data_IF_585858508937
#
_entry.id   IF_585858508937
#
_cell.length_a   1.000
_cell.length_b   1.000
_cell.length_c   1.000
_cell.angle_alpha   90.00
_cell.angle_beta   90.00
_cell.angle_gamma   90.00
#
_symmetry.space_group_name_H-M   'P 1'
#
loop_
_entity.id
_entity.type
_entity.pdbx_description
1 polymer ?
#
# COMPACT_ATOMS: atom_id res chain seq x y z
N UNK A 1 -10.77 12.31 -17.84
CA UNK A 1 -10.95 10.86 -17.38
C UNK A 1 -9.63 9.90 -16.44
N UNK A 2 -8.83 10.97 -15.98
CA UNK A 2 -7.92 10.51 -14.86
C UNK A 2 -7.79 11.53 -14.09
N UNK A 3 -7.50 11.60 -12.38
CA UNK A 3 -6.99 12.42 -11.48
C UNK A 3 -6.42 11.82 -10.36
N UNK A 4 -5.40 12.64 -9.83
CA UNK A 4 -4.94 12.52 -9.01
C UNK A 4 -5.26 12.01 -7.53
N UNK A 5 -5.27 11.07 -6.62
CA UNK A 5 -5.89 10.84 -5.84
C UNK A 5 -5.18 10.77 -4.57
N UNK A 6 -5.56 10.91 -3.49
CA UNK A 6 -4.98 10.69 -1.89
C UNK A 6 -5.34 9.04 -1.54
N UNK A 7 -4.05 8.51 -1.01
CA UNK A 7 -3.79 7.18 -1.01
C UNK A 7 -3.74 6.99 0.84
N UNK A 8 -3.44 7.81 1.19
CA UNK A 8 -3.51 7.77 3.29
C UNK A 8 -4.04 9.41 3.14
N UNK A 9 -4.08 9.12 5.18
CA UNK A 9 -4.67 10.40 5.45
C UNK A 9 -6.08 10.37 5.53
N UNK A 10 -6.95 11.97 6.00
CA UNK A 10 -8.29 11.88 5.98
C UNK A 10 -9.30 11.65 4.53
N UNK A 11 -8.61 12.16 3.29
CA UNK A 11 -9.17 12.16 2.37
C UNK A 11 -8.93 10.63 1.42
N UNK A 12 -8.99 9.56 2.02
CA UNK A 12 -8.11 8.47 1.54
C UNK A 12 -8.85 7.96 0.37
N UNK A 13 -8.51 7.58 -0.91
CA UNK A 13 -10.13 7.57 -2.25
C UNK A 13 -9.97 5.94 -1.16
N UNK A 14 -11.53 5.43 -1.78
CA UNK A 14 -11.96 4.41 -1.34
C UNK A 14 -11.50 2.78 -1.36
N UNK A 15 -11.04 2.79 -2.70
CA UNK A 15 -9.80 1.83 -3.16
C UNK A 15 -8.77 1.59 -2.24
N UNK A 16 -7.91 2.38 -2.03
CA UNK A 16 -6.72 2.39 -1.24
C UNK A 16 -7.21 2.15 0.29
N UNK A 17 -8.54 2.38 0.77
CA UNK A 17 -9.17 2.42 1.79
C UNK A 17 -9.22 1.39 2.04
N UNK A 18 -9.89 0.63 1.23
CA UNK A 18 -10.64 -0.93 1.52
C UNK A 18 -8.94 -1.71 1.18
N UNK A 19 -8.31 -1.68 0.33
CA UNK A 19 -7.13 -2.51 0.59
C UNK A 19 -6.44 -2.02 1.96
N UNK A 20 -6.02 -1.47 2.58
CA UNK A 20 -5.39 -1.09 3.87
C UNK A 20 -5.89 -1.39 4.85
N UNK A 21 -7.54 -1.43 4.99
CA UNK A 21 -8.07 -2.51 6.01
C UNK A 21 -7.96 -3.61 6.03
N UNK A 22 -7.88 -4.46 5.03
CA UNK A 22 -8.63 -5.59 4.85
C UNK A 22 -6.97 -6.22 4.68
N UNK A 23 -6.11 -6.10 4.32
CA UNK A 23 -4.52 -6.51 4.28
C UNK A 23 -3.63 -5.97 5.23
N UNK A 24 -2.32 -7.13 5.55
CA UNK A 24 -1.74 -6.90 7.03
C UNK A 24 -0.95 -5.92 6.11
N UNK A 25 -0.06 -5.28 7.05
CA UNK A 25 1.42 -4.44 6.84
C UNK A 25 2.10 -5.93 5.54
N UNK A 26 2.94 -5.33 4.67
CA UNK A 26 3.69 -6.14 3.57
C UNK A 26 4.92 -6.87 4.41
N UNK A 27 4.37 -8.13 4.06
CA UNK A 27 4.90 -9.20 4.57
C UNK A 27 6.25 -9.21 4.42
N UNK A 28 7.01 -8.58 3.41
CA UNK A 28 8.51 -8.70 3.41
C UNK A 28 9.27 -7.93 4.27
N UNK A 29 8.83 -7.23 5.04
CA UNK A 29 9.21 -5.90 5.29
C UNK A 29 8.84 -5.75 6.68
N UNK A 30 10.47 -6.13 7.34
CA UNK A 30 10.59 -6.08 9.09
C UNK A 30 10.80 -4.55 9.96
N UNK A 31 10.57 -3.50 8.91
CA UNK A 31 10.82 -1.84 9.58
C UNK A 31 10.34 -1.10 8.63
N UNK A 32 9.07 -0.62 9.20
CA UNK A 32 8.37 0.87 8.29
C UNK A 32 9.65 1.50 7.18
N UNK A 33 9.02 1.69 6.35
CA UNK A 33 9.50 1.97 4.79
C UNK A 33 10.10 3.69 5.48
N UNK A 34 8.82 4.61 5.91
CA UNK A 34 9.19 5.85 6.12
C UNK A 34 9.82 6.18 7.39
N UNK A 35 11.37 5.96 7.97
CA UNK A 35 11.60 6.16 9.08
C UNK A 35 11.81 7.34 9.47
N UNK A 36 12.06 8.72 8.61
CA UNK A 36 11.95 9.51 8.72
C UNK A 36 10.47 10.61 8.70
N UNK A 37 10.46 11.13 10.20
CA UNK A 37 9.17 11.57 10.27
C UNK A 37 8.55 12.94 9.83
N UNK A 38 9.23 13.47 8.63
CA UNK A 38 9.13 14.34 7.98
C UNK A 38 8.08 14.61 7.02
N UNK A 39 8.51 12.79 6.00
CA UNK A 39 7.99 12.65 5.03
C UNK A 39 6.37 12.61 5.42
N UNK A 40 6.09 12.17 6.65
CA UNK A 40 4.74 11.70 6.69
C UNK A 40 3.99 13.65 6.75
N UNK A 41 2.96 13.41 5.53
CA UNK A 41 2.36 14.83 5.26
C UNK A 41 1.10 14.40 5.46
N UNK A 42 0.34 13.80 5.87
CA UNK A 42 -0.81 13.11 5.74
C UNK A 42 -1.76 13.38 7.63
N UNK A 43 -2.73 13.45 7.71
CA UNK A 43 -3.29 13.14 9.15
C UNK A 43 -5.27 12.23 8.36
N UNK A 44 -5.46 11.45 9.25
CA UNK A 44 -4.53 11.31 10.77
C UNK A 44 -3.10 9.71 9.86
N UNK A 45 -2.01 9.58 10.54
CA UNK A 45 -1.58 8.95 10.31
C UNK A 45 -1.46 7.29 10.69
N UNK A 46 -1.52 6.60 9.97
CA UNK A 46 -1.97 4.89 10.61
C UNK A 46 -1.11 3.73 10.14
N UNK A 47 -1.14 2.68 11.05
CA UNK A 47 -0.01 1.48 11.14
C UNK A 47 -0.15 0.86 9.18
N UNK A 48 -1.69 0.96 8.94
CA UNK A 48 -2.11 0.55 7.59
C UNK A 48 -1.63 1.15 6.20
N UNK A 49 -1.03 2.66 6.75
CA UNK A 49 -0.83 3.37 5.69
C UNK A 49 0.57 3.31 4.63
N UNK A 50 -0.02 3.34 3.14
CA UNK A 50 1.13 3.02 2.06
C UNK A 50 2.18 3.57 1.92
N UNK A 51 3.26 3.02 2.11
CA UNK A 51 4.36 3.12 2.88
C UNK A 51 5.39 4.16 2.36
N UNK A 52 5.46 4.08 0.84
CA UNK A 52 5.80 4.78 -0.09
C UNK A 52 5.40 4.20 -1.50
N UNK A 53 5.60 5.12 -2.38
CA UNK A 53 5.55 5.03 -4.08
C UNK A 53 6.02 3.92 -4.30
N UNK A 54 5.37 2.97 -5.14
CA UNK A 54 5.46 1.32 -5.60
C UNK A 54 5.14 0.52 -4.73
N UNK A 55 4.40 0.81 -3.86
CA UNK A 55 3.69 -0.06 -3.11
C UNK A 55 2.88 -0.91 -3.93
N UNK A 56 2.43 -2.05 -3.75
CA UNK A 56 1.76 -3.20 -4.73
C UNK A 56 0.75 -4.19 -4.29
N UNK A 57 -0.47 -3.95 -4.84
CA UNK A 57 -1.81 -4.84 -4.15
C UNK A 57 -1.82 -5.87 -5.83
N UNK A 58 -1.52 -7.31 -5.20
CA UNK A 58 -2.62 -8.14 -6.28
C UNK A 58 -3.65 -8.40 -5.76
N UNK A 59 -4.79 -8.60 -6.79
CA UNK A 59 -6.00 -8.67 -6.50
C UNK A 59 -6.53 -10.08 -7.21
N UNK A 60 -6.90 -10.69 -6.95
CA UNK A 60 -7.50 -12.38 -7.55
C UNK A 60 -8.75 -11.95 -8.17
N UNK A 61 -9.09 -12.57 -8.93
CA UNK A 61 -10.44 -12.56 -9.44
C UNK A 61 -11.75 -12.56 -8.64
N UNK A 62 -11.33 -13.50 -7.34
CA UNK A 62 -12.55 -13.44 -6.80
C UNK A 62 -12.68 -12.31 -5.34
N UNK A 63 -11.39 -11.09 -5.80
CA UNK A 63 -11.35 -10.23 -5.04
C UNK A 63 -11.04 -10.22 -3.57
N UNK A 64 -10.83 -11.35 -3.49
CA UNK A 64 -9.43 -11.54 -2.50
C UNK A 64 -8.19 -11.27 -2.63
N UNK A 65 -7.56 -10.61 -1.65
CA UNK A 65 -5.92 -9.81 -2.15
C UNK A 65 -5.13 -10.68 -0.98
N UNK A 66 -3.59 -11.23 -1.44
CA UNK A 66 -2.90 -11.58 -0.70
C UNK A 66 -2.20 -10.46 0.19
N UNK A 67 -1.18 -10.80 0.84
CA UNK A 67 -0.55 -9.65 1.57
C UNK A 67 0.36 -9.04 0.47
N UNK A 68 0.55 -7.23 0.62
CA UNK A 68 0.71 -6.44 -0.04
C UNK A 68 2.47 -6.88 -0.18
N UNK A 69 2.92 -6.55 -1.38
CA UNK A 69 4.34 -6.37 -1.70
C UNK A 69 4.60 -4.65 -1.08
N UNK A 70 6.06 -5.23 -0.23
CA UNK A 70 6.90 -3.43 -0.63
C UNK A 70 7.27 -2.57 -1.51
N UNK A 71 7.59 -1.30 -1.71
CA UNK A 71 7.72 -0.70 -2.38
C UNK A 71 9.13 -1.11 -2.77
N UNK A 72 10.43 -1.96 -2.33
CA UNK A 72 11.32 -2.31 -2.24
C UNK A 72 11.41 -3.68 -2.93
N UNK A 73 10.59 -4.56 -3.20
CA UNK A 73 10.25 -5.87 -4.20
C UNK A 73 10.32 -4.92 -5.69
N UNK A 74 10.94 -5.89 -6.80
CA UNK A 74 10.62 -5.57 -8.09
C UNK A 74 9.46 -6.23 -8.70
N UNK A 75 8.72 -4.96 -9.29
CA UNK A 75 7.53 -5.77 -9.95
C UNK A 75 8.13 -7.06 -11.13
N UNK A 76 8.92 -7.14 -11.67
CA UNK A 76 9.26 -8.72 -12.05
C UNK A 76 8.97 -9.40 -11.14
N UNK A 77 9.32 -9.74 -9.70
CA UNK A 77 9.05 -10.92 -8.63
C UNK A 77 7.54 -11.28 -8.64
N UNK A 78 6.86 -10.49 -8.89
CA UNK A 78 5.44 -10.91 -8.51
C UNK A 78 5.02 -11.49 -9.82
N UNK A 79 5.87 -11.70 -10.68
CA UNK A 79 5.62 -12.45 -12.37
C UNK A 79 4.43 -13.65 -11.94
N UNK A 80 5.48 -14.87 -10.47
CA UNK A 80 5.09 -16.05 -10.04
C UNK A 80 3.61 -15.95 -10.02
N UNK A 81 3.34 -15.19 -9.04
CA UNK A 81 1.97 -14.62 -8.32
C UNK A 81 0.90 -13.95 -9.28
N UNK A 82 0.85 -13.86 -10.67
CA UNK A 82 -0.16 -13.30 -11.28
C UNK A 82 -0.29 -14.55 -12.40
#
# INVERSE_FOLDING_TARGET
>A
LFQKCQVNGQDTHPPPAYLKAHLPAPADEAAPPMAEPRFFTWSPVRRSDISWNFEKFLVGPEGEPPPPYSPRTPTIQLEPDI
#
